data_IF_183185386420
#
_entry.id   IF_183185386420
#
_cell.length_a   1.000
_cell.length_b   1.000
_cell.length_c   1.000
_cell.angle_alpha   90.00
_cell.angle_beta   90.00
_cell.angle_gamma   90.00
#
_symmetry.space_group_name_H-M   'P 1'
#
loop_
_entity.id
_entity.type
_entity.pdbx_description
1 polymer ?
#
# COMPACT_ATOMS: atom_id res chain seq x y z
N UNK A 1 101.26 22.56 -13.58
CA UNK A 1 100.55 22.29 -14.40
C UNK A 1 98.92 21.37 -13.38
N UNK A 2 97.68 22.00 -13.07
CA UNK A 2 96.52 21.20 -13.26
C UNK A 2 95.51 22.80 -13.34
N UNK A 3 95.07 22.74 -14.30
CA UNK A 3 93.72 23.48 -14.50
C UNK A 3 92.18 23.01 -13.57
N UNK A 4 91.28 23.60 -12.49
CA UNK A 4 90.80 22.90 -11.82
C UNK A 4 89.49 24.16 -12.38
N UNK A 5 88.70 23.67 -14.03
CA UNK A 5 87.37 24.61 -14.31
C UNK A 5 86.19 23.84 -12.53
N UNK A 6 86.00 25.34 -11.63
CA UNK A 6 84.37 25.22 -11.38
C UNK A 6 83.38 25.47 -12.22
N UNK A 7 82.52 24.54 -12.06
CA UNK A 7 81.16 24.87 -13.26
C UNK A 7 79.96 25.45 -12.10
N UNK A 8 79.56 26.70 -12.96
CA UNK A 8 78.33 27.03 -11.95
C UNK A 8 77.23 26.58 -12.82
N UNK A 9 76.20 26.34 -11.79
CA UNK A 9 75.22 25.46 -12.04
C UNK A 9 74.62 26.63 -11.38
N UNK A 10 73.02 27.17 -12.74
CA UNK A 10 72.12 27.90 -12.44
C UNK A 10 70.91 27.34 -12.34
N UNK A 11 70.31 27.63 -10.70
CA UNK A 11 69.01 27.24 -10.28
C UNK A 11 68.00 28.24 -10.76
N UNK A 12 67.71 27.80 -11.70
CA UNK A 12 66.41 28.78 -12.22
C UNK A 12 65.05 27.95 -11.70
N UNK A 13 64.59 28.82 -10.64
CA UNK A 13 63.46 28.88 -9.57
C UNK A 13 62.14 29.19 -10.72
N UNK A 14 61.62 28.15 -10.94
CA UNK A 14 60.00 28.27 -11.71
C UNK A 14 59.35 28.63 -10.79
N UNK A 15 58.77 29.84 -10.57
CA UNK A 15 57.43 30.49 -9.82
C UNK A 15 56.66 29.78 -10.16
N UNK A 16 55.86 28.82 -9.80
CA UNK A 16 54.18 28.32 -10.03
C UNK A 16 53.23 29.15 -9.72
N UNK A 17 52.56 30.16 -10.81
CA UNK A 17 51.35 31.13 -10.06
C UNK A 17 50.55 29.65 -10.07
N UNK A 18 49.86 29.18 -8.89
CA UNK A 18 48.72 28.81 -8.49
C UNK A 18 47.69 29.45 -9.27
N UNK A 19 47.16 28.63 -9.93
CA UNK A 19 45.62 28.92 -10.68
C UNK A 19 44.30 29.00 -9.71
N UNK A 20 44.28 30.55 -9.87
CA UNK A 20 42.81 30.88 -9.09
C UNK A 20 41.96 30.39 -9.42
N UNK A 21 41.56 29.38 -8.54
CA UNK A 21 40.39 28.55 -8.74
C UNK A 21 39.49 29.62 -8.22
N UNK A 22 38.34 29.82 -9.12
CA UNK A 22 37.05 31.06 -9.13
C UNK A 22 36.36 30.15 -7.89
N UNK A 23 36.23 30.62 -6.66
CA UNK A 23 35.20 29.67 -5.68
C UNK A 23 33.59 30.21 -6.71
N UNK A 24 33.06 28.80 -6.80
CA UNK A 24 31.89 28.80 -7.19
C UNK A 24 31.10 29.57 -6.31
N UNK A 25 30.09 30.70 -7.41
CA UNK A 25 29.22 31.41 -6.15
C UNK A 25 28.63 30.98 -5.05
N UNK A 26 28.88 30.50 -4.28
CA UNK A 26 27.68 30.25 -2.75
C UNK A 26 26.44 30.00 -3.45
N UNK A 27 26.31 28.65 -3.27
CA UNK A 27 24.99 28.41 -3.96
C UNK A 27 24.20 28.83 -2.49
N UNK A 28 23.46 30.23 -3.04
CA UNK A 28 22.80 30.83 -1.72
C UNK A 28 21.23 29.59 -1.81
N UNK A 29 21.39 28.40 -0.78
CA UNK A 29 19.98 27.69 -0.46
C UNK A 29 19.35 28.70 -0.34
N UNK A 30 18.49 28.93 -1.51
CA UNK A 30 16.95 29.82 -1.88
C UNK A 30 16.09 29.26 -0.94
N UNK A 31 15.61 30.60 0.30
CA UNK A 31 14.73 29.90 1.09
C UNK A 31 13.22 29.23 0.52
N UNK A 32 12.69 28.57 0.97
CA UNK A 32 11.78 27.30 0.47
C UNK A 32 10.42 28.00 0.90
N UNK A 33 10.16 28.26 -0.49
CA UNK A 33 8.76 29.35 -0.41
C UNK A 33 7.36 28.21 0.27
N UNK A 34 6.75 29.02 0.97
CA UNK A 34 5.60 28.33 1.67
C UNK A 34 4.49 29.05 1.17
N UNK A 35 3.65 28.49 0.74
CA UNK A 35 2.10 28.61 0.53
C UNK A 35 1.13 28.46 1.30
N UNK A 36 0.12 28.89 1.37
CA UNK A 36 -1.03 28.61 2.16
C UNK A 36 -2.27 28.73 1.05
N UNK A 37 -2.95 28.20 -0.09
CA UNK A 37 -4.25 28.27 -0.30
C UNK A 37 -5.33 29.01 0.39
N UNK A 38 -6.30 29.74 -0.69
CA UNK A 38 -7.07 30.66 -0.37
C UNK A 38 -8.22 29.57 -0.57
N UNK A 39 -8.73 29.21 0.80
CA UNK A 39 -10.24 28.65 1.32
C UNK A 39 -11.33 29.44 0.88
N UNK A 40 -12.37 28.60 0.17
CA UNK A 40 -13.42 29.39 -0.13
C UNK A 40 -14.34 29.56 0.75
N UNK A 41 -14.16 28.70 2.01
CA UNK A 41 -15.39 28.78 3.39
C UNK A 41 -16.75 27.94 2.94
N UNK A 42 -17.28 27.23 2.07
CA UNK A 42 -18.13 26.76 1.78
C UNK A 42 -18.12 25.66 0.67
N UNK A 43 -18.98 24.76 1.15
CA UNK A 43 -19.19 23.46 0.61
C UNK A 43 -19.58 23.34 -1.20
N UNK A 44 -20.33 24.72 -1.54
CA UNK A 44 -20.21 24.93 -2.81
C UNK A 44 -19.01 25.96 -3.59
N UNK A 45 -18.32 25.57 -2.93
CA UNK A 45 -16.78 26.38 -3.80
C UNK A 45 -15.94 24.94 -3.73
N UNK A 46 -15.19 25.45 -4.97
CA UNK A 46 -14.18 24.38 -5.18
C UNK A 46 -13.01 25.03 -4.86
N UNK A 47 -12.24 24.25 -3.90
CA UNK A 47 -11.07 24.76 -3.53
C UNK A 47 -9.90 24.18 -4.08
N UNK A 48 -10.05 23.05 -5.15
CA UNK A 48 -8.88 22.65 -6.02
C UNK A 48 -8.08 23.23 -6.57
N UNK A 49 -8.86 24.53 -7.18
CA UNK A 49 -7.96 25.45 -8.45
C UNK A 49 -6.88 26.08 -7.54
N UNK A 50 -7.39 26.68 -6.08
CA UNK A 50 -6.38 27.18 -5.26
C UNK A 50 -4.94 26.61 -4.65
N UNK A 51 -5.71 25.06 -4.69
CA UNK A 51 -4.45 24.60 -4.04
C UNK A 51 -3.89 23.88 -4.78
N UNK A 52 -4.18 24.12 -6.38
CA UNK A 52 -2.99 23.50 -7.39
C UNK A 52 -2.43 24.96 -7.92
N UNK A 53 -2.92 25.87 -7.62
CA UNK A 53 -2.52 27.36 -7.74
C UNK A 53 -1.10 27.55 -6.70
N UNK A 54 -1.34 27.08 -5.42
CA UNK A 54 -0.33 26.95 -4.27
C UNK A 54 0.92 25.72 -4.85
N UNK A 55 0.45 24.62 -4.97
CA UNK A 55 1.03 23.71 -5.89
C UNK A 55 2.54 24.25 -6.76
N UNK A 56 1.40 24.96 -7.66
CA UNK A 56 2.51 25.54 -9.09
C UNK A 56 3.16 26.56 -8.43
N UNK A 57 3.31 27.52 -7.56
CA UNK A 57 3.58 28.78 -6.74
C UNK A 57 5.19 28.02 -6.27
N UNK A 58 4.87 27.26 -4.99
CA UNK A 58 5.50 26.71 -4.00
C UNK A 58 5.99 24.67 -4.26
N UNK A 59 5.04 24.24 -5.33
CA UNK A 59 5.67 23.03 -5.78
C UNK A 59 6.79 22.30 -5.80
N UNK A 60 8.43 23.32 -6.20
CA UNK A 60 9.06 23.67 -6.42
C UNK A 60 10.30 23.09 -5.10
N UNK A 61 10.12 22.67 -4.37
CA UNK A 61 11.26 22.32 -3.16
C UNK A 61 9.99 22.86 -1.98
N UNK A 62 9.50 23.97 -2.10
CA UNK A 62 8.58 24.47 -1.05
C UNK A 62 7.86 24.01 -0.18
N UNK A 63 6.84 24.53 0.35
CA UNK A 63 6.09 24.16 1.40
C UNK A 63 4.68 24.42 1.05
N UNK A 64 3.52 23.27 1.18
CA UNK A 64 1.84 23.78 0.39
C UNK A 64 1.52 23.45 1.81
N UNK A 65 0.89 24.52 3.02
CA UNK A 65 -0.22 24.59 4.32
C UNK A 65 -1.50 24.44 4.25
N UNK A 66 -2.13 23.58 4.45
CA UNK A 66 -3.72 23.13 4.49
C UNK A 66 -3.57 23.53 6.05
N UNK A 67 -3.89 24.91 6.81
CA UNK A 67 -3.78 25.13 8.00
C UNK A 67 -4.81 24.16 9.33
N UNK A 68 -4.01 24.14 10.47
CA UNK A 68 -5.28 23.41 11.33
C UNK A 68 -6.17 24.50 12.02
N UNK A 69 -7.24 24.10 12.17
CA UNK A 69 -9.12 24.54 11.89
C UNK A 69 -9.44 25.42 10.84
N UNK A 70 -8.66 25.06 10.01
CA UNK A 70 -9.47 25.36 8.21
C UNK A 70 -9.91 24.07 7.69
N UNK A 71 -10.99 24.05 6.84
CA UNK A 71 -11.81 23.10 6.03
C UNK A 71 -11.68 23.92 4.60
N UNK A 72 -11.33 22.68 3.63
CA UNK A 72 -10.82 22.83 2.50
C UNK A 72 -12.16 22.35 1.09
N UNK A 73 -13.08 22.52 0.49
CA UNK A 73 -13.85 21.52 -0.19
C UNK A 73 -13.44 21.45 -1.63
N UNK A 74 -13.12 19.63 -1.58
CA UNK A 74 -12.85 19.44 -2.80
C UNK A 74 -13.85 18.79 -3.74
N UNK A 75 -14.16 19.59 -4.94
CA UNK A 75 -15.22 19.05 -5.51
C UNK A 75 -14.78 18.20 -6.69
N UNK A 76 -13.63 18.39 -6.93
CA UNK A 76 -12.60 18.18 -8.37
C UNK A 76 -11.32 17.34 -7.70
N UNK A 77 -11.07 16.74 -8.78
CA UNK A 77 -10.10 15.59 -8.69
C UNK A 77 -8.65 16.70 -8.35
N UNK A 78 -7.97 16.42 -6.96
CA UNK A 78 -6.86 17.15 -6.64
C UNK A 78 -5.37 16.11 -7.26
N UNK A 79 -4.97 17.17 -8.22
CA UNK A 79 -3.66 16.31 -8.91
C UNK A 79 -2.43 17.29 -8.61
N UNK A 80 -1.04 16.55 -8.17
CA UNK A 80 0.08 17.15 -7.73
C UNK A 80 0.82 17.39 -8.55
N UNK A 81 0.60 18.18 -10.15
CA UNK A 81 1.22 18.95 -11.22
C UNK A 81 1.37 20.19 -10.73
N UNK A 82 2.90 19.88 -11.29
CA UNK A 82 4.18 21.14 -10.57
C UNK A 82 4.54 20.99 -9.25
N UNK A 83 4.12 19.83 -8.84
CA UNK A 83 5.41 19.45 -7.50
C UNK A 83 6.56 18.80 -8.06
N UNK A 84 7.80 18.84 -7.48
CA UNK A 84 8.88 18.88 -7.45
C UNK A 84 9.90 18.74 -6.10
N UNK A 85 9.72 17.31 -5.05
CA UNK A 85 10.31 18.04 -3.96
C UNK A 85 9.31 18.67 -2.90
N UNK A 86 8.06 18.56 -3.60
CA UNK A 86 7.32 19.36 -2.47
C UNK A 86 6.62 18.96 -1.05
N UNK A 87 6.65 19.75 -0.27
CA UNK A 87 6.07 19.41 1.37
C UNK A 87 4.60 19.55 1.13
N UNK A 88 3.51 18.95 1.35
CA UNK A 88 2.20 19.25 1.39
C UNK A 88 1.46 18.81 2.84
N UNK A 89 1.55 19.73 3.62
CA UNK A 89 0.97 19.96 5.06
C UNK A 89 -0.09 19.93 4.90
N UNK A 90 -0.82 18.95 5.77
CA UNK A 90 -2.60 18.96 5.98
C UNK A 90 -2.54 18.87 7.60
N UNK A 91 -2.78 20.06 8.09
CA UNK A 91 -3.21 20.09 9.65
C UNK A 91 -4.79 20.57 10.20
N UNK A 92 -5.28 21.06 8.67
CA UNK A 92 -6.58 21.01 8.41
C UNK A 92 -7.78 20.02 8.03
N UNK A 93 -8.59 20.04 7.66
CA UNK A 93 -9.72 19.09 6.94
C UNK A 93 -9.73 19.78 5.13
N UNK A 94 -9.34 18.10 4.49
CA UNK A 94 -10.10 18.03 2.98
C UNK A 94 -10.90 17.61 2.86
N UNK A 95 -12.19 18.23 2.67
CA UNK A 95 -13.33 17.46 2.77
C UNK A 95 -13.29 17.19 1.48
N UNK A 96 -13.55 16.29 0.81
CA UNK A 96 -14.17 15.93 -0.75
C UNK A 96 -15.91 16.49 -0.46
N UNK A 97 -16.31 16.13 -2.01
CA UNK A 97 -17.99 16.28 -2.26
C UNK A 97 -18.09 14.72 -2.80
N UNK A 98 -19.15 15.03 -2.41
CA UNK A 98 -20.27 13.55 -2.14
C UNK A 98 -21.07 13.12 -3.86
N UNK A 99 -20.79 13.97 -4.81
CA UNK A 99 -21.43 13.93 -6.22
C UNK A 99 -21.12 12.33 -6.83
N UNK A 100 -21.85 11.88 -6.71
CA UNK A 100 -21.25 10.35 -7.55
C UNK A 100 -21.94 10.29 -9.08
N UNK A 101 -22.32 11.36 -9.43
CA UNK A 101 -22.49 11.57 -11.08
C UNK A 101 -21.34 12.05 -11.18
N UNK A 102 -20.16 13.41 -10.49
CA UNK A 102 -18.97 13.37 -11.11
C UNK A 102 -18.16 12.12 -10.81
N UNK A 103 -17.75 11.44 -9.91
CA UNK A 103 -17.08 10.14 -9.45
C UNK A 103 -17.35 9.31 -10.32
N UNK A 104 -18.46 8.94 -10.34
CA UNK A 104 -18.97 8.01 -11.31
C UNK A 104 -17.49 7.95 -12.74
N UNK A 105 -16.81 6.45 -12.37
CA UNK A 105 -15.55 6.26 -13.58
C UNK A 105 -14.33 6.63 -13.48
N UNK A 106 -14.46 7.49 -12.30
CA UNK A 106 -13.22 8.78 -11.96
C UNK A 106 -12.13 7.46 -11.37
N UNK A 107 -10.47 7.53 -12.14
CA UNK A 107 -9.48 7.05 -11.32
C UNK A 107 -9.41 6.97 -10.16
N UNK A 108 -9.27 8.61 -9.40
CA UNK A 108 -8.80 9.17 -8.38
C UNK A 108 -9.71 10.10 -8.30
N UNK A 109 -9.46 10.44 -5.98
CA UNK A 109 -9.98 11.93 -5.71
C UNK A 109 -8.41 12.62 -5.74
N UNK A 110 -7.01 11.69 -5.02
CA UNK A 110 -6.43 12.42 -5.31
C UNK A 110 -4.95 11.97 -6.28
N UNK A 111 -4.70 12.54 -7.02
CA UNK A 111 -3.69 11.85 -8.54
C UNK A 111 -2.66 12.16 -8.04
N UNK A 112 -1.70 10.86 -7.52
CA UNK A 112 0.03 11.41 -7.69
C UNK A 112 0.39 10.65 -8.72
N UNK A 113 1.05 11.47 -9.76
CA UNK A 113 1.09 10.85 -11.48
C UNK A 113 2.09 11.13 -11.84
N UNK A 114 3.44 10.51 -11.60
CA UNK A 114 4.79 10.55 -12.31
C UNK A 114 5.22 11.64 -11.03
N UNK A 115 5.22 11.70 -9.97
CA UNK A 115 5.77 12.94 -9.57
C UNK A 115 6.83 12.16 -8.72
N UNK A 116 8.20 13.39 -8.55
CA UNK A 116 9.40 12.55 -8.07
C UNK A 116 9.66 13.52 -6.47
N UNK A 117 9.86 13.00 -5.55
CA UNK A 117 10.02 13.69 -4.09
C UNK A 117 8.30 14.03 -3.97
N UNK A 118 7.47 13.50 -2.90
CA UNK A 118 6.24 14.62 -2.33
C UNK A 118 6.48 14.24 -0.87
N UNK A 119 5.67 15.02 -0.10
CA UNK A 119 5.04 14.45 1.32
C UNK A 119 4.14 14.93 1.43
N UNK A 120 3.27 14.09 1.88
CA UNK A 120 1.63 14.52 2.10
C UNK A 120 1.43 14.06 3.41
N UNK A 121 1.53 14.89 4.62
CA UNK A 121 2.15 14.64 5.86
C UNK A 121 1.24 15.78 6.51
N UNK A 122 0.64 15.37 8.18
CA UNK A 122 0.64 16.28 9.08
C UNK A 122 1.20 16.30 9.84
N UNK A 123 1.96 17.68 10.07
CA UNK A 123 3.05 17.20 11.37
C UNK A 123 2.80 17.77 12.64
N UNK A 124 1.11 17.87 12.86
CA UNK A 124 0.61 18.14 14.13
C UNK A 124 -0.17 17.03 14.79
N UNK A 125 -0.92 15.66 13.63
CA UNK A 125 -1.03 14.39 13.39
C UNK A 125 -2.93 14.58 13.74
N UNK A 126 -3.16 16.03 13.28
CA UNK A 126 -4.60 16.56 13.28
C UNK A 126 -5.04 16.16 11.93
N UNK A 127 -4.27 16.18 10.99
CA UNK A 127 -4.45 16.34 9.71
C UNK A 127 -5.70 15.60 8.86
N UNK A 128 -6.79 15.77 8.20
CA UNK A 128 -7.91 14.65 8.13
C UNK A 128 -7.97 15.13 6.14
N UNK A 129 -8.01 13.55 5.84
CA UNK A 129 -8.65 13.58 4.59
C UNK A 129 -9.88 13.15 4.18
N UNK A 130 -10.98 13.64 4.13
CA UNK A 130 -12.25 12.51 4.15
C UNK A 130 -12.87 12.72 2.82
N UNK A 131 -12.71 11.38 2.86
CA UNK A 131 -13.62 11.03 1.16
C UNK A 131 -14.87 11.17 0.74
N UNK A 132 -15.80 11.57 1.65
CA UNK A 132 -16.98 11.78 2.05
C UNK A 132 -18.00 10.48 1.23
N UNK A 133 -17.59 9.14 1.34
CA UNK A 133 -17.88 7.88 0.73
C UNK A 133 -19.00 7.78 1.09
N UNK A 134 -19.93 7.91 1.83
CA UNK A 134 -21.29 7.05 2.15
C UNK A 134 -21.96 7.40 0.82
N UNK A 135 -22.47 8.44 -0.17
CA UNK A 135 -23.17 8.13 -0.89
C UNK A 135 -22.94 7.11 -2.23
N UNK A 136 -21.87 6.71 -2.36
CA UNK A 136 -20.66 5.76 -2.77
C UNK A 136 -21.58 4.26 -2.19
N UNK A 137 -21.03 4.13 -1.16
CA UNK A 137 -21.42 3.22 -0.85
C UNK A 137 -22.92 2.50 -0.52
N UNK A 138 -23.74 3.62 -1.25
CA UNK A 138 -25.35 3.20 -0.89
C UNK A 138 -25.32 3.05 -2.65
N UNK A 139 -25.03 3.72 -3.56
CA UNK A 139 -25.28 3.98 -4.26
C UNK A 139 -24.32 2.26 -5.28
N UNK A 140 -23.53 1.91 -5.05
CA UNK A 140 -22.62 0.50 -5.19
C UNK A 140 -23.67 -0.34 -4.65
N UNK A 141 -23.81 -0.26 -3.75
CA UNK A 141 -24.95 -1.46 -3.42
C UNK A 141 -26.19 -1.83 -3.93
N UNK A 142 -26.77 -0.50 -4.35
CA UNK A 142 -27.59 -0.58 -5.34
C UNK A 142 -27.66 -1.05 -6.80
N UNK A 143 -26.85 -0.72 -7.21
CA UNK A 143 -25.85 -0.71 -8.59
C UNK A 143 -24.09 -1.24 -8.65
N UNK A 144 -23.94 -2.31 -8.50
CA UNK A 144 -23.10 -3.07 -8.72
C UNK A 144 -21.63 -2.68 -9.63
N UNK A 145 -22.25 -1.89 -10.76
CA UNK A 145 -21.77 -1.50 -11.67
C UNK A 145 -21.01 0.10 -12.06
N UNK A 146 -21.11 0.75 -10.11
CA UNK A 146 -21.14 2.01 -10.23
C UNK A 146 -19.18 1.81 -9.76
N UNK A 147 -18.46 2.64 -10.47
CA UNK A 147 -17.09 2.58 -10.66
C UNK A 147 -16.82 3.88 -9.63
N UNK A 148 -16.24 3.65 -8.78
CA UNK A 148 -16.18 4.68 -7.41
C UNK A 148 -14.40 5.12 -7.54
N UNK A 149 -13.89 6.17 -7.14
CA UNK A 149 -12.45 6.31 -7.40
C UNK A 149 -12.00 5.74 -6.25
N UNK A 150 -10.69 5.60 -6.11
CA UNK A 150 -9.60 5.23 -5.34
C UNK A 150 -9.53 7.14 -4.30
N UNK A 151 -9.32 6.88 -3.24
CA UNK A 151 -8.69 8.50 -2.25
C UNK A 151 -7.38 9.07 -2.84
N UNK A 152 -6.65 7.86 -2.53
CA UNK A 152 -4.80 8.41 -3.24
C UNK A 152 -4.23 7.43 -4.22
N UNK A 153 -4.16 7.60 -5.33
CA UNK A 153 -3.80 7.15 -6.09
C UNK A 153 -2.52 7.31 -6.76
N UNK A 154 -1.53 6.68 -6.70
CA UNK A 154 0.07 7.39 -6.99
C UNK A 154 0.25 6.15 -7.59
N UNK A 155 0.75 6.89 -8.86
CA UNK A 155 1.43 5.94 -10.27
C UNK A 155 2.86 6.36 -10.99
N UNK A 156 3.55 5.55 -10.66
CA UNK A 156 4.99 5.93 -11.24
C UNK A 156 5.83 6.91 -10.66
N UNK A 157 6.63 7.96 -10.62
CA UNK A 157 7.43 8.81 -9.44
C UNK A 157 8.18 7.81 -8.69
N UNK A 158 8.83 8.70 -7.81
CA UNK A 158 9.94 8.53 -6.63
C UNK A 158 9.42 8.87 -5.50
N UNK A 159 10.16 8.65 -4.03
CA UNK A 159 10.24 9.13 -3.42
C UNK A 159 9.31 9.67 -2.40
N UNK A 160 8.01 8.96 -2.60
CA UNK A 160 6.31 9.74 -2.35
C UNK A 160 6.91 9.59 -0.60
N UNK A 161 6.25 10.39 0.04
CA UNK A 161 5.91 9.76 1.54
C UNK A 161 4.03 10.37 2.31
N UNK A 162 3.58 9.58 2.71
CA UNK A 162 2.51 9.70 3.52
C UNK A 162 2.70 9.71 4.95
N UNK A 163 2.70 10.75 5.92
CA UNK A 163 2.44 10.35 7.19
C UNK A 163 1.78 11.19 7.66
N UNK A 164 1.24 10.33 9.15
CA UNK A 164 1.07 11.27 10.21
C UNK A 164 -0.86 11.95 10.19
N UNK A 165 -1.21 11.56 9.31
CA UNK A 165 -2.77 11.99 8.95
C UNK A 165 -3.47 10.71 9.11
N UNK A 166 -5.10 10.88 8.88
CA UNK A 166 -6.14 10.62 8.91
C UNK A 166 -6.71 10.36 7.57
N UNK A 167 -7.15 9.25 7.22
CA UNK A 167 -8.01 9.32 6.27
C UNK A 167 -9.66 8.54 6.41
N UNK A 168 -10.69 9.06 5.82
CA UNK A 168 -12.07 8.94 6.40
C UNK A 168 -12.71 8.32 5.01
N UNK A 169 -13.46 7.56 5.40
CA UNK A 169 -14.50 7.81 3.99
C UNK A 169 -14.08 7.35 2.53
N UNK A 170 -13.19 6.73 2.65
CA UNK A 170 -12.97 6.87 0.95
C UNK A 170 -14.38 6.06 0.17
N UNK A 171 -14.54 6.73 -0.83
CA UNK A 171 -15.37 5.70 -2.27
C UNK A 171 -15.18 4.43 -2.34
N UNK A 172 -14.17 4.16 -2.22
CA UNK A 172 -13.16 3.35 -2.18
C UNK A 172 -12.62 2.74 -1.85
N UNK A 173 -11.06 2.29 -2.42
CA UNK A 173 -9.73 1.78 -1.98
C UNK A 173 -9.08 3.30 -1.40
N UNK A 174 -8.75 2.98 -0.26
CA UNK A 174 -7.64 4.14 0.63
C UNK A 174 -6.24 4.53 -0.30
N UNK A 175 -5.88 3.60 -0.18
CA UNK A 175 -4.87 4.01 -1.13
C UNK A 175 -4.02 2.82 -1.90
N UNK A 176 -4.07 3.39 -3.58
CA UNK A 176 -3.33 2.89 -4.52
C UNK A 176 -1.68 2.99 -5.00
N UNK A 177 -0.76 1.72 -5.14
CA UNK A 177 0.35 2.12 -5.48
C UNK A 177 0.61 1.52 -6.58
N UNK A 178 1.18 1.88 -7.89
CA UNK A 178 1.69 1.09 -8.94
C UNK A 178 2.28 1.72 -10.22
N UNK A 179 2.37 1.41 -11.72
CA UNK A 179 3.11 2.30 -12.53
C UNK A 179 4.37 2.41 -12.17
N UNK A 180 5.28 1.41 -11.71
CA UNK A 180 7.02 1.54 -11.57
C UNK A 180 7.10 2.41 -10.62
N UNK A 181 5.99 2.74 -9.52
CA UNK A 181 6.37 3.98 -8.50
C UNK A 181 7.58 2.88 -7.60
N UNK A 182 8.59 3.73 -7.18
CA UNK A 182 9.64 3.40 -6.66
C UNK A 182 10.46 4.07 -5.56
N UNK A 183 10.08 3.77 -4.25
CA UNK A 183 10.26 4.38 -2.68
C UNK A 183 8.60 4.83 -2.90
N UNK A 184 8.20 4.60 -2.11
CA UNK A 184 6.71 4.81 -1.32
C UNK A 184 7.24 4.85 0.16
N UNK A 185 6.76 5.61 1.41
CA UNK A 185 6.69 5.30 2.50
C UNK A 185 5.55 6.47 3.22
N UNK A 186 4.89 4.65 4.04
CA UNK A 186 3.44 5.19 4.79
C UNK A 186 3.64 4.87 6.03
N UNK A 187 3.35 5.99 6.66
CA UNK A 187 3.95 6.07 8.05
C UNK A 187 2.68 6.51 9.23
N UNK A 188 2.27 6.31 10.73
CA UNK A 188 1.69 6.90 11.02
C UNK A 188 0.01 7.09 10.97
N UNK A 189 -0.38 6.28 9.94
CA UNK A 189 -1.50 6.22 9.29
C UNK A 189 -3.13 5.87 10.47
N UNK A 190 -3.95 6.41 10.11
CA UNK A 190 -5.40 6.26 10.44
C UNK A 190 -6.61 6.03 9.02
N UNK A 191 -6.50 4.97 8.89
CA UNK A 191 -7.52 4.49 7.85
C UNK A 191 -8.88 4.22 8.62
N UNK A 192 -9.94 5.05 8.46
CA UNK A 192 -10.88 4.29 9.00
C UNK A 192 -12.29 4.40 7.70
N UNK A 193 -13.15 3.21 7.50
CA UNK A 193 -14.46 3.25 6.54
C UNK A 193 -15.27 3.21 7.36
N UNK A 194 -16.60 4.03 7.48
CA UNK A 194 -17.62 3.62 8.57
C UNK A 194 -18.99 3.90 7.72
N UNK A 195 -19.83 2.92 7.62
CA UNK A 195 -20.93 3.37 7.06
C UNK A 195 -22.08 3.75 7.80
N UNK A 196 -22.89 4.72 7.53
CA UNK A 196 -24.04 5.39 8.62
C UNK A 196 -25.11 4.72 8.54
N UNK A 197 -25.80 3.53 7.52
CA UNK A 197 -26.52 2.79 6.60
C UNK A 197 -26.27 1.00 6.81
N UNK A 198 -27.24 0.73 6.52
CA UNK A 198 -27.10 -1.07 6.84
C UNK A 198 -25.73 -1.54 5.44
N UNK A 199 -25.51 -0.90 4.74
CA UNK A 199 -25.23 -0.77 3.33
C UNK A 199 -23.36 -0.99 4.03
N UNK A 200 -22.54 -1.80 4.19
CA UNK A 200 -21.32 -1.85 4.09
C UNK A 200 -20.22 -1.31 2.87
N UNK A 201 -19.38 -0.44 3.33
CA UNK A 201 -18.14 0.56 2.76
C UNK A 201 -17.20 -0.46 2.02
N UNK A 202 -17.89 -0.97 1.19
CA UNK A 202 -17.36 -2.47 -0.01
C UNK A 202 -16.46 -1.73 -0.20
N UNK A 203 -15.23 -2.95 -1.15
CA UNK A 203 -13.79 -2.49 -1.69
C UNK A 203 -13.73 -1.40 -0.80
N UNK A 204 -13.37 -0.96 0.40
CA UNK A 204 -12.41 -0.13 1.08
C UNK A 204 -11.28 -0.63 1.80
N UNK A 205 -10.32 -1.21 0.76
CA UNK A 205 -9.39 -1.41 0.58
C UNK A 205 -8.05 -0.67 1.65
N UNK A 206 -7.35 -0.82 2.46
CA UNK A 206 -6.29 -0.12 2.94
C UNK A 206 -5.44 0.48 2.09
N UNK A 207 -4.37 -0.39 1.57
CA UNK A 207 -3.59 -0.48 0.92
C UNK A 207 -3.61 -1.30 -0.70
N UNK A 208 -3.88 -1.44 -1.98
CA UNK A 208 -3.59 -1.79 -2.98
C UNK A 208 -2.49 -1.24 -3.42
N UNK A 209 -1.32 -2.38 -3.51
CA UNK A 209 0.36 -1.99 -3.43
C UNK A 209 0.34 -3.19 -5.06
N UNK A 210 0.51 -2.68 -6.26
CA UNK A 210 1.04 -3.38 -7.43
C UNK A 210 2.29 -2.84 -7.96
N UNK A 211 2.44 -2.74 -9.46
CA UNK A 211 3.59 -2.51 -10.06
C UNK A 211 4.71 -1.57 -9.13
N UNK A 212 5.57 -2.17 -8.49
CA UNK A 212 6.00 -1.58 -8.00
C UNK A 212 7.16 -1.52 -6.64
N UNK A 213 7.97 -0.79 -6.51
CA UNK A 213 9.41 -1.26 -5.68
C UNK A 213 9.72 -0.11 -4.72
N UNK A 214 9.91 -1.03 -3.46
CA UNK A 214 10.47 -0.51 -2.11
C UNK A 214 9.72 0.33 -1.63
N UNK A 215 7.76 -0.45 -1.48
CA UNK A 215 6.93 0.45 -0.72
C UNK A 215 7.20 -0.03 0.83
N UNK A 216 7.13 0.98 1.87
CA UNK A 216 7.11 0.61 3.41
C UNK A 216 5.94 1.14 3.84
N UNK A 217 4.69 0.09 4.58
CA UNK A 217 3.73 0.57 4.96
C UNK A 217 4.08 0.63 6.87
N UNK A 218 3.90 1.23 7.54
CA UNK A 218 4.60 1.11 9.26
C UNK A 218 3.29 1.80 9.98
N UNK A 219 2.82 1.47 11.56
CA UNK A 219 2.97 2.18 12.34
C UNK A 219 1.05 2.42 12.13
N UNK A 220 0.02 1.53 11.44
CA UNK A 220 -1.04 2.61 10.24
C UNK A 220 -2.00 1.35 10.70
N UNK A 221 -3.26 2.54 11.75
CA UNK A 221 -4.44 1.54 11.63
C UNK A 221 -5.54 1.28 11.02
N UNK A 222 -6.01 0.70 10.46
CA UNK A 222 -7.19 0.56 9.20
C UNK A 222 -8.55 -0.21 9.82
N UNK A 223 -9.53 0.68 9.66
CA UNK A 223 -10.75 0.15 9.80
C UNK A 223 -11.29 0.37 8.73
N UNK A 224 -11.72 -1.01 8.10
CA UNK A 224 -13.10 -1.37 6.44
C UNK A 224 -13.36 -2.36 6.44
N UNK A 225 -13.95 -2.85 5.04
CA UNK A 225 -14.48 -3.87 4.96
C UNK A 225 -13.60 -4.50 3.83
N UNK A 226 -12.37 -4.68 3.26
CA UNK A 226 -11.85 -5.19 2.26
C UNK A 226 -10.60 -5.57 2.67
N UNK A 227 -9.56 -5.97 2.28
CA UNK A 227 -8.20 -6.20 2.19
C UNK A 227 -7.35 -5.08 3.03
N UNK A 228 -6.68 -5.53 4.08
CA UNK A 228 -6.16 -4.32 5.00
C UNK A 228 -4.95 -4.35 4.20
N UNK A 229 -4.02 -5.08 3.34
CA UNK A 229 -3.28 -4.52 2.32
C UNK A 229 -3.03 -5.88 1.38
N UNK A 230 -3.48 -5.02 0.59
CA UNK A 230 -3.68 -6.17 -1.12
C UNK A 230 -2.23 -6.51 -2.22
N UNK A 231 -1.29 -7.07 -1.58
CA UNK A 231 0.17 -7.23 -2.86
C UNK A 231 -0.50 -7.55 -4.48
N UNK A 232 -0.70 -6.48 -5.10
CA UNK A 232 -1.22 -7.13 -6.02
C UNK A 232 -0.43 -7.21 -7.00
N UNK A 233 -0.58 -7.75 -8.94
CA UNK A 233 0.47 -7.80 -9.85
C UNK A 233 1.89 -6.46 -9.72
N UNK A 234 2.97 -7.19 -9.98
CA UNK A 234 3.96 -6.58 -9.78
C UNK A 234 4.86 -5.91 -8.78
N UNK A 235 4.10 -6.15 -7.83
CA UNK A 235 4.83 -5.74 -5.97
C UNK A 235 5.76 -6.70 -5.80
N UNK A 236 6.98 -5.61 -5.09
CA UNK A 236 8.41 -5.89 -5.35
C UNK A 236 8.79 -5.22 -4.08
N UNK A 237 9.23 -6.33 -3.19
CA UNK A 237 10.45 -5.28 -2.04
C UNK A 237 9.22 -4.30 -1.36
N UNK A 238 8.37 -4.90 -0.47
CA UNK A 238 7.12 -4.32 0.33
C UNK A 238 7.51 -4.89 1.73
N UNK A 239 7.69 -3.78 2.39
CA UNK A 239 7.75 -3.76 3.79
C UNK A 239 6.15 -3.44 4.42
N UNK A 240 5.69 -4.25 5.27
CA UNK A 240 4.40 -3.69 6.41
C UNK A 240 4.88 -4.38 8.03
N UNK A 241 5.34 -3.13 8.78
CA UNK A 241 5.60 -3.21 10.36
C UNK A 241 4.34 -2.86 10.81
N UNK A 242 4.23 -3.00 11.98
CA UNK A 242 3.43 -2.79 13.39
C UNK A 242 1.83 -1.92 12.89
N UNK A 243 1.00 -3.00 12.05
CA UNK A 243 -0.06 -2.66 11.59
C UNK A 243 -1.36 -3.26 12.46
N UNK A 244 -2.67 -2.47 12.71
CA UNK A 244 -3.27 -3.02 12.84
C UNK A 244 -4.40 -2.78 12.19
N UNK A 245 -5.37 -4.14 11.74
CA UNK A 245 -6.51 -3.84 10.81
C UNK A 245 -7.94 -4.52 11.51
N UNK A 246 -8.53 -3.71 10.90
CA UNK A 246 -10.38 -4.44 11.67
C UNK A 246 -11.06 -4.56 10.53
N UNK A 247 -11.69 -5.26 10.58
CA UNK A 247 -13.35 -6.11 10.06
C UNK A 247 -12.52 -5.95 8.33
N UNK A 248 -11.29 -6.03 8.20
CA UNK A 248 -10.71 -6.45 6.71
C UNK A 248 -11.06 -7.91 6.58
N UNK A 249 -10.91 -7.91 4.64
CA UNK A 249 -9.81 -9.32 4.67
C UNK A 249 -8.67 -9.51 4.36
N UNK A 250 -7.95 -9.43 5.21
CA UNK A 250 -6.86 -9.25 5.54
C UNK A 250 -5.49 -9.30 5.16
N UNK A 251 -4.22 -9.85 5.21
CA UNK A 251 -2.88 -9.21 4.59
C UNK A 251 -2.82 -10.12 3.14
N UNK A 252 -3.19 -9.80 2.09
CA UNK A 252 -3.62 -10.64 1.37
C UNK A 252 -2.75 -10.47 0.25
N UNK A 253 -1.85 -11.70 -0.80
CA UNK A 253 -1.66 -11.60 -1.78
C UNK A 253 -2.73 -11.56 -2.75
N UNK A 254 -3.07 -10.74 -3.87
CA UNK A 254 -3.63 -11.48 -4.89
C UNK A 254 -4.65 -10.15 -5.02
N UNK A 255 -5.91 -10.80 -5.52
CA UNK A 255 -6.15 -12.02 -6.55
C UNK A 255 -5.15 -12.20 -7.69
N UNK A 256 -4.23 -12.77 -7.99
CA UNK A 256 -3.59 -13.29 -8.87
C UNK A 256 -3.73 -14.01 -10.28
N UNK A 257 -3.88 -13.69 -11.45
CA UNK A 257 -3.84 -14.73 -12.62
C UNK A 257 -5.43 -14.62 -13.34
N UNK A 258 -5.78 -13.52 -13.23
CA UNK A 258 -7.13 -13.23 -13.06
C UNK A 258 -7.37 -13.41 -14.91
N UNK A 259 -6.45 -12.79 -15.74
CA UNK A 259 -6.39 -12.47 -17.60
C UNK A 259 -5.28 -12.08 -17.69
N UNK A 260 -3.74 -12.17 -16.87
CA UNK A 260 -2.89 -12.79 -17.60
C UNK A 260 -1.60 -13.34 -16.06
N UNK A 261 -0.52 -13.56 -16.67
CA UNK A 261 0.54 -13.88 -15.62
C UNK A 261 0.66 -12.98 -15.05
N UNK A 262 0.60 -13.00 -13.64
CA UNK A 262 0.87 -12.01 -12.73
C UNK A 262 1.98 -13.00 -11.65
N UNK A 263 2.81 -11.83 -11.25
CA UNK A 263 3.80 -12.10 -10.35
C UNK A 263 3.78 -10.81 -9.09
N UNK A 264 4.38 -11.77 -7.78
CA UNK A 264 4.56 -11.12 -6.41
C UNK A 264 5.38 -11.33 -6.03
N UNK A 265 6.62 -10.21 -5.16
CA UNK A 265 7.82 -11.16 -4.46
C UNK A 265 8.21 -10.37 -3.88
N UNK A 266 9.01 -10.87 -3.18
CA UNK A 266 9.89 -9.82 -1.56
C UNK A 266 9.04 -9.30 -0.99
N UNK A 267 8.19 -9.71 -0.56
CA UNK A 267 6.95 -9.33 0.48
C UNK A 267 7.88 -9.79 1.83
N UNK A 268 7.87 -8.94 3.01
CA UNK A 268 7.94 -8.88 4.07
C UNK A 268 7.13 -8.07 5.35
N UNK A 269 6.29 -9.07 6.10
CA UNK A 269 5.01 -8.32 6.62
C UNK A 269 5.68 -8.82 8.38
N UNK A 270 5.69 -7.74 9.03
CA UNK A 270 6.11 -8.26 10.39
C UNK A 270 5.14 -7.48 11.64
N UNK A 271 4.84 -7.95 12.66
CA UNK A 271 4.09 -7.52 13.39
C UNK A 271 2.83 -6.90 13.36
N UNK A 272 1.88 -7.59 12.78
CA UNK A 272 0.48 -7.17 12.99
C UNK A 272 -0.78 -7.56 13.64
N UNK A 273 -1.53 -6.87 13.83
CA UNK A 273 -2.79 -7.03 14.74
C UNK A 273 -4.00 -7.53 13.82
N UNK A 274 -4.76 -8.06 13.78
CA UNK A 274 -5.63 -8.73 12.92
C UNK A 274 -6.51 -9.10 13.63
N UNK A 275 -7.79 -7.84 13.93
CA UNK A 275 -9.12 -7.78 14.47
C UNK A 275 -10.31 -7.95 13.92
N UNK A 276 -11.45 -9.13 14.25
CA UNK A 276 -12.79 -9.32 13.59
C UNK A 276 -12.43 -9.61 11.99
N UNK A 277 -11.15 -9.97 11.30
CA UNK A 277 -11.46 -10.10 9.72
C UNK A 277 -11.43 -11.53 9.11
N UNK A 278 -12.02 -11.67 7.92
CA UNK A 278 -12.47 -12.72 7.27
C UNK A 278 -10.86 -13.67 7.52
N UNK A 279 -9.74 -12.88 7.23
CA UNK A 279 -8.59 -13.59 7.22
C UNK A 279 -7.52 -12.79 7.86
N UNK A 280 -6.29 -13.37 8.38
CA UNK A 280 -5.59 -12.59 9.23
C UNK A 280 -4.44 -12.25 8.09
N UNK A 281 -3.96 -13.33 7.62
CA UNK A 281 -3.15 -13.48 6.11
C UNK A 281 -3.63 -14.55 5.46
N UNK A 282 -3.21 -13.95 3.92
CA UNK A 282 -3.32 -15.38 2.76
C UNK A 282 -2.57 -15.07 1.47
N UNK A 283 -3.06 -15.71 0.69
CA UNK A 283 -2.79 -15.98 -0.77
C UNK A 283 -3.78 -16.41 -1.67
N UNK A 284 -4.41 -15.22 -2.60
CA UNK A 284 -5.57 -15.76 -3.70
C UNK A 284 -4.99 -15.78 -4.80
N UNK A 285 -5.17 -16.81 -5.79
CA UNK A 285 -4.65 -16.98 -6.85
C UNK A 285 -5.97 -17.47 -7.91
N UNK A 286 -6.40 -17.33 -9.14
CA UNK A 286 -7.36 -17.72 -10.04
C UNK A 286 -6.57 -19.15 -10.56
N UNK A 287 -7.34 -20.01 -10.89
CA UNK A 287 -7.09 -21.56 -11.10
C UNK A 287 -6.86 -21.30 -12.96
N UNK A 288 -6.47 -22.45 -13.43
CA UNK A 288 -6.04 -22.82 -14.63
C UNK A 288 -7.49 -22.78 -16.06
N UNK A 289 -7.49 -22.58 -16.94
CA UNK A 289 -8.50 -22.51 -18.38
C UNK A 289 -8.77 -21.04 -18.01
N UNK A 290 -10.25 -20.29 -19.22
CA UNK A 290 -10.40 -19.68 -19.83
C UNK A 290 -9.26 -19.03 -20.27
N UNK A 291 -9.28 -17.41 -19.58
CA UNK A 291 -8.78 -16.47 -19.85
C UNK A 291 -7.83 -16.41 -18.72
N UNK A 292 -7.65 -17.16 -17.56
CA UNK A 292 -6.82 -17.16 -16.65
C UNK A 292 -5.23 -17.26 -17.27
N UNK A 293 -4.22 -16.75 -16.43
CA UNK A 293 -3.19 -16.56 -16.20
C UNK A 293 -2.24 -17.15 -15.24
N UNK A 294 -0.59 -17.29 -15.51
CA UNK A 294 -0.35 -17.89 -14.31
C UNK A 294 0.40 -17.39 -13.22
N UNK A 295 0.12 -17.49 -11.37
CA UNK A 295 0.32 -16.95 -10.46
C UNK A 295 1.61 -17.28 -10.26
N UNK A 296 3.00 -15.98 -9.89
CA UNK A 296 4.04 -16.42 -9.58
C UNK A 296 4.27 -15.91 -8.49
N UNK A 297 4.34 -16.47 -7.06
CA UNK A 297 4.52 -15.89 -5.56
C UNK A 297 6.50 -16.18 -4.79
N UNK A 298 6.80 -15.40 -5.00
CA UNK A 298 8.29 -15.86 -4.25
C UNK A 298 8.77 -14.87 -3.38
N UNK A 299 9.01 -15.59 -1.81
CA UNK A 299 9.80 -14.74 -0.87
C UNK A 299 8.91 -14.09 -0.25
N UNK A 300 8.06 -14.56 0.32
CA UNK A 300 6.56 -13.65 0.73
C UNK A 300 6.66 -13.97 2.30
N UNK A 301 6.62 -13.36 3.72
CA UNK A 301 6.68 -14.19 4.61
C UNK A 301 5.92 -12.92 5.75
N UNK A 302 5.10 -13.81 6.43
CA UNK A 302 4.24 -13.11 7.06
C UNK A 302 5.13 -13.51 8.43
N UNK A 303 5.47 -12.65 9.11
CA UNK A 303 5.59 -12.97 10.99
C UNK A 303 5.69 -12.02 12.03
N UNK A 304 5.02 -12.78 13.16
CA UNK A 304 4.47 -12.06 14.58
C UNK A 304 3.25 -11.92 14.34
N UNK A 305 2.23 -12.20 13.87
CA UNK A 305 0.86 -12.01 13.52
C UNK A 305 0.17 -12.66 14.85
N UNK A 306 -0.43 -11.10 15.38
CA UNK A 306 -1.63 -11.43 16.08
C UNK A 306 -3.29 -11.78 15.70
N UNK A 307 -3.77 -13.05 16.11
CA UNK A 307 -5.26 -12.94 15.18
C UNK A 307 -6.45 -12.82 16.64
N UNK A 308 -6.82 -11.81 16.26
CA UNK A 308 -8.22 -11.69 17.37
C UNK A 308 -9.25 -11.92 16.61
N UNK A 309 -9.97 -13.00 16.55
CA UNK A 309 -11.36 -13.47 16.55
C UNK A 309 -11.34 -13.38 14.70
N UNK A 310 -10.44 -13.23 14.01
CA UNK A 310 -10.56 -13.43 12.73
C UNK A 310 -11.24 -14.84 12.23
N UNK A 311 -11.93 -14.94 11.34
CA UNK A 311 -12.44 -16.06 10.11
C UNK A 311 -11.55 -17.37 10.63
N UNK A 312 -10.18 -16.90 9.70
CA UNK A 312 -9.09 -18.04 9.67
C UNK A 312 -8.03 -16.96 9.78
N UNK A 313 -6.74 -17.48 10.63
CA UNK A 313 -5.26 -17.09 10.88
C UNK A 313 -4.85 -17.11 9.16
N UNK A 314 -4.65 -18.54 8.52
CA UNK A 314 -3.89 -18.19 7.50
C UNK A 314 -4.82 -19.03 6.43
N UNK A 315 -4.95 -18.37 5.04
CA UNK A 315 -5.88 -18.93 4.14
C UNK A 315 -4.73 -19.25 2.60
N UNK A 316 -4.75 -20.06 2.18
CA UNK A 316 -4.23 -19.87 0.43
C UNK A 316 -5.58 -20.83 -0.22
N UNK A 317 -5.95 -19.97 -1.13
CA UNK A 317 -7.05 -20.02 -2.02
C UNK A 317 -6.74 -20.25 -3.59
N UNK A 318 -7.01 -21.17 -3.93
CA UNK A 318 -6.46 -22.01 -5.43
C UNK A 318 -7.13 -21.76 -6.44
N UNK A 319 -8.77 -21.80 -6.31
CA UNK A 319 -10.05 -21.67 -7.35
C UNK A 319 -10.69 -20.23 -7.17
N UNK A 320 -9.84 -19.22 -7.10
CA UNK A 320 -10.33 -18.04 -6.48
C UNK A 320 -11.20 -17.54 -7.70
N UNK A 321 -12.64 -16.96 -7.68
CA UNK A 321 -13.41 -16.56 -8.60
C UNK A 321 -14.44 -17.97 -9.72
N UNK A 322 -13.49 -18.90 -9.24
CA UNK A 322 -14.21 -19.86 -9.93
C UNK A 322 -15.35 -20.68 -8.71
N UNK A 323 -15.82 -22.12 -9.64
CA UNK A 323 -16.61 -22.80 -8.61
C UNK A 323 -15.51 -24.54 -8.25
N UNK A 324 -15.69 -25.46 -7.40
CA UNK A 324 -15.27 -26.62 -7.10
C UNK A 324 -14.85 -27.67 -8.78
N UNK A 325 -16.56 -27.53 -9.57
CA UNK A 325 -16.09 -28.23 -10.38
C UNK A 325 -15.19 -28.08 -11.63
N UNK A 326 -15.42 -26.32 -11.67
CA UNK A 326 -14.58 -25.54 -12.49
C UNK A 326 -12.68 -25.78 -12.31
N UNK A 327 -12.62 -25.89 -10.70
CA UNK A 327 -11.56 -26.28 -10.19
C UNK A 327 -10.71 -27.59 -10.57
N UNK A 328 -11.85 -28.56 -10.51
CA UNK A 328 -11.35 -29.92 -11.04
C UNK A 328 -10.98 -30.08 -12.26
N UNK A 329 -11.87 -29.41 -13.20
CA UNK A 329 -11.51 -29.31 -14.86
C UNK A 329 -10.36 -28.54 -15.00
N UNK A 330 -9.87 -27.94 -14.71
CA UNK A 330 -9.15 -26.81 -14.35
C UNK A 330 -8.22 -26.17 -13.42
N UNK A 331 -7.28 -26.87 -12.57
CA UNK A 331 -6.72 -26.65 -11.33
C UNK A 331 -6.20 -25.65 -11.24
N UNK A 332 -5.82 -25.44 -10.22
CA UNK A 332 -4.73 -24.17 -10.16
C UNK A 332 -3.39 -24.39 -10.30
N UNK A 333 -2.62 -24.03 -10.94
CA UNK A 333 -0.99 -24.20 -11.68
C UNK A 333 -0.32 -23.01 -10.82
N UNK A 334 -0.57 -22.14 -9.63
CA UNK A 334 -0.01 -20.99 -8.93
C UNK A 334 1.18 -21.43 -8.87
N UNK A 335 2.51 -20.33 -8.77
CA UNK A 335 3.96 -21.16 -8.38
C UNK A 335 4.11 -20.71 -7.07
N UNK A 336 4.11 -20.92 -5.70
CA UNK A 336 4.35 -20.31 -4.65
C UNK A 336 5.64 -21.39 -4.14
N UNK A 337 6.60 -20.42 -3.83
CA UNK A 337 8.74 -20.48 -3.69
C UNK A 337 8.60 -19.51 -2.06
N UNK A 338 9.01 -20.00 -1.09
CA UNK A 338 9.66 -19.19 -0.27
C UNK A 338 8.62 -18.47 0.26
N UNK A 339 7.38 -19.15 0.85
CA UNK A 339 6.29 -18.31 1.54
C UNK A 339 6.53 -18.92 3.07
N UNK A 340 6.44 -17.79 4.04
CA UNK A 340 6.33 -18.13 5.47
C UNK A 340 5.55 -17.93 5.89
N UNK A 341 4.56 -18.25 7.24
CA UNK A 341 3.70 -17.61 8.10
C UNK A 341 4.24 -18.39 9.32
N UNK A 342 5.18 -17.22 10.35
CA UNK A 342 5.84 -17.83 10.99
C UNK A 342 5.23 -16.88 12.68
N UNK A 343 4.83 -17.59 13.43
CA UNK A 343 4.95 -16.59 14.72
C UNK A 343 3.35 -16.17 14.94
N UNK A 344 2.32 -17.14 14.00
CA UNK A 344 1.03 -16.72 14.30
C UNK A 344 0.35 -17.29 16.02
N UNK A 345 -0.16 -16.22 16.52
CA UNK A 345 -0.84 -16.27 17.54
C UNK A 345 -2.22 -16.01 18.11
N UNK A 346 -2.83 -16.19 18.96
CA UNK A 346 -4.03 -16.02 19.15
C UNK A 346 -5.31 -16.58 19.18
N UNK A 347 -6.35 -15.81 18.93
CA UNK A 347 -7.91 -17.22 18.76
C UNK A 347 -8.67 -16.51 17.60
N UNK A 348 -9.29 -17.87 16.50
CA UNK A 348 -10.17 -17.47 15.73
C UNK A 348 -11.29 -17.16 16.14
N UNK A 349 -12.00 -16.28 15.22
CA UNK A 349 -13.84 -16.90 15.60
C UNK A 349 -14.48 -18.18 15.75
N UNK A 350 -15.92 -18.24 15.90
CA UNK A 350 -16.37 -20.07 15.89
C UNK A 350 -16.68 -19.86 14.52
N UNK A 351 -16.63 -19.04 13.63
CA UNK A 351 -17.31 -19.33 12.24
C UNK A 351 -17.07 -20.60 11.32
N UNK A 352 -15.78 -20.87 11.41
CA UNK A 352 -15.13 -21.95 11.20
C UNK A 352 -14.35 -23.11 11.94
N UNK A 353 -14.77 -23.03 13.17
CA UNK A 353 -13.99 -23.37 14.28
C UNK A 353 -14.21 -25.07 14.42
N UNK A 354 -13.52 -25.97 14.04
CA UNK A 354 -12.21 -26.12 15.26
C UNK A 354 -11.43 -25.90 14.00
N UNK A 355 -11.36 -25.14 12.52
CA UNK A 355 -10.29 -24.88 11.52
C UNK A 355 -9.62 -23.05 11.74
N UNK A 356 -9.03 -23.24 11.72
CA UNK A 356 -7.77 -21.91 12.59
C UNK A 356 -7.22 -21.40 10.66
N UNK A 357 -6.91 -22.24 10.36
CA UNK A 357 -6.27 -21.92 8.72
C UNK A 357 -6.99 -23.06 7.86
N UNK A 358 -6.50 -22.38 6.16
CA UNK A 358 -7.21 -23.54 4.95
C UNK A 358 -6.46 -23.18 3.87
N UNK A 359 -5.32 -24.08 3.74
CA UNK A 359 -4.20 -24.05 2.76
C UNK A 359 -4.76 -24.91 1.56
N UNK A 360 -5.67 -24.72 0.94
CA UNK A 360 -5.91 -24.98 -0.61
C UNK A 360 -4.74 -24.70 -1.32
N UNK A 361 -3.68 -25.18 -1.92
CA UNK A 361 -2.67 -25.09 -2.78
C UNK A 361 -3.11 -25.83 -3.92
N UNK A 362 -3.31 -25.61 -5.31
CA UNK A 362 -3.03 -25.83 -6.18
C UNK A 362 -2.54 -27.09 -6.82
N UNK A 363 -2.96 -28.16 -7.07
CA UNK A 363 -2.78 -29.39 -7.29
C UNK A 363 -2.05 -29.73 -9.13
N UNK A 364 -2.16 -28.49 -9.57
CA UNK A 364 -1.02 -28.64 -10.51
C UNK A 364 0.18 -27.60 -10.43
N UNK A 365 0.06 -27.18 -9.06
CA UNK A 365 1.09 -25.79 -8.63
C UNK A 365 2.52 -26.40 -7.91
N UNK A 366 3.09 -25.16 -7.76
CA UNK A 366 4.02 -25.14 -6.56
C UNK A 366 3.41 -24.83 -5.11
N UNK A 367 3.95 -25.91 -3.95
CA UNK A 367 3.00 -25.42 -2.82
C UNK A 367 4.32 -25.13 -1.87
N UNK A 368 5.36 -24.25 -1.73
CA UNK A 368 6.60 -23.88 -1.24
C UNK A 368 6.55 -23.23 -0.15
N UNK A 369 5.31 -23.67 0.81
CA UNK A 369 5.49 -22.68 2.11
C UNK A 369 5.43 -23.54 3.18
N UNK A 370 6.24 -22.88 3.91
CA UNK A 370 6.61 -23.47 5.56
C UNK A 370 5.29 -22.37 6.73
N UNK A 371 5.02 -22.99 7.76
CA UNK A 371 4.21 -22.90 8.96
C UNK A 371 5.21 -23.10 10.27
N UNK A 372 6.16 -21.78 10.67
CA UNK A 372 6.39 -22.04 11.88
C UNK A 372 5.89 -21.46 13.30
N UNK A 373 6.53 -21.38 14.20
CA UNK A 373 5.63 -20.79 15.62
C UNK A 373 4.01 -20.69 15.80
N UNK A 374 3.34 -21.77 15.43
CA UNK A 374 1.80 -21.35 14.92
C UNK A 374 1.15 -21.78 16.33
N UNK A 375 0.80 -20.59 17.02
CA UNK A 375 0.04 -20.70 18.25
C UNK A 375 -1.41 -20.07 18.43
N UNK A 376 -2.37 -20.52 17.36
CA UNK A 376 -3.71 -19.83 16.93
C UNK A 376 -4.40 -21.15 17.30
N UNK A 377 -5.33 -20.73 18.30
CA UNK A 377 -6.48 -21.41 18.65
C UNK A 377 -7.83 -21.45 17.70
N UNK A 378 -9.20 -22.44 18.02
CA UNK A 378 -10.13 -21.44 17.62
C UNK A 378 -10.88 -21.07 19.13
N UNK A 379 -12.35 -20.52 19.06
CA UNK A 379 -12.68 -20.11 20.64
C UNK A 379 -12.79 -21.17 21.29
N UNK A 380 -13.25 -22.55 20.22
CA UNK A 380 -13.27 -23.83 21.61
C UNK A 380 -12.03 -24.18 21.88
N UNK A 381 -11.15 -23.67 21.86
CA UNK A 381 -9.44 -23.76 22.70
C UNK A 381 -8.82 -25.08 21.74
N UNK A 382 -9.56 -25.41 20.72
CA UNK A 382 -8.81 -26.87 19.38
C UNK A 382 -8.44 -26.25 18.32
N UNK A 383 -6.75 -26.11 17.54
CA UNK A 383 -6.67 -25.57 16.25
C UNK A 383 -6.53 -26.66 15.53
N UNK A 384 -7.30 -26.75 14.05
CA UNK A 384 -7.37 -27.57 13.27
C UNK A 384 -6.61 -26.28 11.85
N UNK A 385 -5.66 -27.16 10.94
CA UNK A 385 -5.40 -26.88 9.80
C UNK A 385 -5.92 -27.61 8.52
N UNK A 386 -6.71 -26.95 7.39
CA UNK A 386 -6.71 -27.89 6.63
C UNK A 386 -5.75 -27.68 5.47
N UNK A 387 -5.59 -28.78 5.12
CA UNK A 387 -4.40 -28.76 3.67
C UNK A 387 -5.24 -29.47 2.10
N UNK A 388 -4.70 -29.21 1.02
CA UNK A 388 -4.57 -29.74 0.10
C UNK A 388 -3.00 -29.29 -0.71
N UNK A 389 -2.30 -30.20 -1.61
CA UNK A 389 -1.23 -30.30 -2.37
C UNK A 389 -0.13 -29.63 -1.56
N UNK A 390 -0.33 -29.85 -0.10
CA UNK A 390 0.67 -28.71 0.53
C UNK A 390 2.14 -29.59 1.00
N UNK A 391 3.11 -29.05 0.87
CA UNK A 391 4.65 -29.76 1.24
C UNK A 391 4.56 -30.81 2.23
N UNK A 392 5.36 -31.37 2.38
CA UNK A 392 5.48 -32.52 3.47
C UNK A 392 6.34 -31.73 4.83
N UNK A 393 6.76 -31.00 4.66
CA UNK A 393 7.91 -30.36 5.30
C UNK A 393 7.20 -29.01 6.08
N UNK A 394 5.59 -29.04 5.49
CA UNK A 394 4.96 -27.77 6.03
C UNK A 394 5.11 -27.08 7.83
N UNK A 395 5.50 -27.75 8.77
CA UNK A 395 5.61 -27.62 10.01
C UNK A 395 4.41 -27.19 10.76
N UNK A 396 3.09 -27.81 10.30
CA UNK A 396 2.21 -27.67 11.55
C UNK A 396 1.54 -29.10 10.93
N UNK A 397 0.48 -29.83 11.62
CA UNK A 397 -0.33 -30.73 11.26
C UNK A 397 -1.41 -30.69 10.50
N UNK A 398 -1.43 -30.92 8.94
CA UNK A 398 -2.31 -30.94 8.29
C UNK A 398 -3.57 -31.92 8.57
N UNK A 399 -4.66 -31.41 7.99
CA UNK A 399 -6.31 -32.41 7.84
C UNK A 399 -6.67 -32.23 6.40
N UNK A 400 -7.08 -33.09 6.00
CA UNK A 400 -7.94 -32.97 4.70
C UNK A 400 -9.32 -32.01 4.61
N UNK A 401 -9.39 -31.80 3.43
CA UNK A 401 -10.56 -30.89 3.23
C UNK A 401 -10.42 -29.61 3.06
N UNK A 402 -9.45 -29.01 2.67
CA UNK A 402 -8.88 -27.82 2.32
C UNK A 402 -9.68 -27.23 0.59
N UNK A 403 -10.44 -26.52 0.53
CA UNK A 403 -11.42 -25.62 0.06
C UNK A 403 -10.29 -24.28 -0.41
N UNK A 404 -11.19 -23.44 -1.83
CA UNK A 404 -11.30 -22.24 -1.89
C UNK A 404 -11.40 -21.61 -2.77
#
# INVERSE_FOLDING_TARGET
MSLSKAILLLLIGATHAIPHIPRSPDSTIQARAVCTPTAGGSSSIDDVPAIKSAITSCGNGGTIVIPSGSTYYLNSVLDFAGCKGCDFQVEGLLKFASNTAYWGGKTAMISVSKIAGLKIRSLTGQGVIDGNGQNAYDLFAADSSYDRPTLLYITGGSNIEVSNLRQKNPPNVFISVKGGTNGALFDGLTLSATSKSSNPAKNTDGFDIGESTYVTVSNTKITNDDDCVAFKPGANYVTVRDITCTGSHGLSVGSLGKSSSDTVKNIWVEGATMISSTKAAGIKTYPSGGSHGLSTVTNVTWTGVTVQDCDYAIQIQSCYGEDADYCDDNPGNAVLTGITFDGFTGTTSSHYAPVTGNLNCGSKGTCGVTVSNYKVTASSGTGKVLCANTPTNLGVACSSGASG
#
